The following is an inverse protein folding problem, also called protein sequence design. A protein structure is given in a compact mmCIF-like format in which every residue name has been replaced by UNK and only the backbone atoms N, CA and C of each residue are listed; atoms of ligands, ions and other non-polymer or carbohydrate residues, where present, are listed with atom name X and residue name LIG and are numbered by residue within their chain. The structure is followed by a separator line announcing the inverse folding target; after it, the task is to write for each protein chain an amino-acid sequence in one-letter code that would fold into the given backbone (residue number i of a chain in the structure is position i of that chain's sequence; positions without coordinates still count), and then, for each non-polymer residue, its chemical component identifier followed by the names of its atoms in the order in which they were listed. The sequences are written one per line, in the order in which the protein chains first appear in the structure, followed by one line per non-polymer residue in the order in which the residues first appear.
data_IF_789500327745
#
_entry.id   IF_789500327745
#
_cell.length_a   1.000
_cell.length_b   1.000
_cell.length_c   1.000
_cell.angle_alpha   90.00
_cell.angle_beta   90.00
_cell.angle_gamma   90.00
#
_symmetry.space_group_name_H-M   'P 1'
#
loop_
_entity.id
_entity.type
_entity.pdbx_description
1 polymer ?
#
# COMPACT_ATOMS: atom_id res chain seq x y z
N UNK A 1 12.84 9.57 5.92
CA UNK A 1 12.01 9.86 5.43
C UNK A 1 11.01 8.81 4.51
N UNK A 2 9.82 8.81 5.29
CA UNK A 2 9.24 7.80 5.42
C UNK A 2 8.32 7.40 4.07
N UNK A 3 7.57 6.21 3.30
CA UNK A 3 6.78 6.01 2.42
C UNK A 3 5.42 5.27 3.48
N UNK A 4 5.74 6.19 4.62
CA UNK A 4 4.30 5.33 5.57
C UNK A 4 3.68 7.60 5.92
N UNK A 5 2.36 7.38 6.12
CA UNK A 5 1.96 7.97 6.67
C UNK A 5 0.37 7.66 7.47
N UNK A 6 0.89 7.79 8.57
CA UNK A 6 -0.03 7.65 9.99
C UNK A 6 -0.19 5.27 9.70
N UNK A 7 -1.52 5.53 9.49
CA UNK A 7 -1.31 4.12 9.04
C UNK A 7 -1.22 3.03 7.56
N UNK A 8 -0.97 4.08 6.84
CA UNK A 8 -1.06 3.77 5.08
C UNK A 8 0.50 3.94 4.64
N UNK A 9 1.30 3.39 3.85
CA UNK A 9 2.19 2.80 2.93
C UNK A 9 1.94 3.34 1.91
N UNK A 10 2.50 4.26 0.99
CA UNK A 10 2.71 4.02 -0.23
C UNK A 10 4.18 4.06 -1.13
N UNK A 11 3.79 2.84 -2.09
CA UNK A 11 5.21 1.93 -2.90
C UNK A 11 5.29 2.42 -4.19
N UNK A 12 6.24 2.90 -4.97
CA UNK A 12 6.64 2.92 -6.03
C UNK A 12 7.72 2.34 -6.71
N UNK A 13 7.43 1.65 -7.77
CA UNK A 13 8.67 0.58 -8.28
C UNK A 13 8.50 1.29 -9.44
N UNK A 14 9.64 1.60 -10.19
CA UNK A 14 9.77 1.93 -11.68
C UNK A 14 10.66 0.52 -11.96
N UNK A 15 10.20 -0.26 -12.99
CA UNK A 15 11.08 -1.55 -13.90
C UNK A 15 11.70 -1.20 -15.16
N UNK A 16 12.83 -1.34 -15.54
CA UNK A 16 12.70 -0.92 -16.67
C UNK A 16 12.19 -2.13 -18.10
N UNK A 17 12.57 -2.03 -19.30
CA UNK A 17 11.41 -2.62 -20.11
C UNK A 17 12.11 -2.26 -21.37
N UNK A 18 12.24 -3.48 -22.32
CA UNK A 18 12.93 -3.23 -23.52
C UNK A 18 11.96 -2.18 -24.08
N UNK A 19 11.59 -2.01 -24.93
CA UNK A 19 10.68 -1.03 -25.91
C UNK A 19 9.89 -2.00 -26.69
N UNK A 20 10.59 -2.95 -27.51
CA UNK A 20 9.58 -3.65 -28.25
C UNK A 20 8.58 -4.74 -27.46
N UNK A 21 8.41 -4.91 -26.23
CA UNK A 21 8.17 -6.03 -25.05
C UNK A 21 6.99 -4.80 -25.08
N UNK A 22 6.83 -3.54 -24.88
CA UNK A 22 5.88 -3.43 -24.54
C UNK A 22 4.41 -3.42 -24.65
N UNK A 23 4.33 -3.98 -26.13
CA UNK A 23 3.63 -3.95 -26.81
C UNK A 23 2.25 -5.36 -26.27
N UNK A 24 2.99 -6.79 -25.46
CA UNK A 24 2.87 -7.65 -25.30
C UNK A 24 2.51 -7.03 -23.31
N UNK A 25 3.09 -6.13 -23.18
CA UNK A 25 2.42 -5.56 -21.50
C UNK A 25 1.25 -4.77 -21.33
N UNK A 26 0.75 -4.15 -22.59
CA UNK A 26 -0.38 -3.64 -23.54
C UNK A 26 -1.53 -4.93 -23.29
N UNK A 27 -1.03 -5.78 -23.84
CA UNK A 27 -2.11 -6.49 -24.11
C UNK A 27 -2.37 -7.23 -22.49
N UNK A 28 -1.26 -7.67 -21.85
CA UNK A 28 -1.24 -7.95 -20.34
C UNK A 28 -2.68 -7.47 -20.01
N UNK A 29 -2.38 -5.91 -20.01
CA UNK A 29 -3.25 -5.40 -19.40
C UNK A 29 -4.79 -4.95 -20.08
N UNK A 30 -4.62 -5.36 -21.15
CA UNK A 30 -6.35 -5.70 -22.21
C UNK A 30 -6.94 -6.93 -21.35
N UNK A 31 -6.28 -7.56 -21.35
CA UNK A 31 -6.86 -8.62 -21.21
C UNK A 31 -6.92 -8.88 -19.61
N UNK A 32 -6.51 -8.53 -18.66
CA UNK A 32 -6.31 -8.46 -17.14
C UNK A 32 -7.59 -7.52 -16.88
N UNK A 33 -7.69 -6.45 -17.38
CA UNK A 33 -9.46 -5.42 -17.53
C UNK A 33 -10.10 -6.21 -17.84
N UNK A 34 -10.11 -7.11 -18.99
CA UNK A 34 -11.01 -7.52 -19.90
C UNK A 34 -11.76 -9.09 -19.11
N UNK A 35 -10.80 -9.32 -18.44
CA UNK A 35 -11.12 -10.81 -17.32
C UNK A 35 -10.66 -10.26 -15.53
N UNK A 36 -11.93 -9.54 -15.06
CA UNK A 36 -11.49 -9.27 -13.76
C UNK A 36 -10.99 -9.81 -12.57
N UNK A 37 -11.72 -11.60 -13.05
CA UNK A 37 -11.30 -12.77 -12.30
C UNK A 37 -9.77 -12.98 -12.07
N UNK A 38 -8.95 -12.52 -13.16
CA UNK A 38 -7.68 -13.12 -12.95
C UNK A 38 -6.84 -12.27 -11.94
N UNK A 39 -7.69 -11.34 -11.35
CA UNK A 39 -7.09 -10.23 -10.37
C UNK A 39 -7.93 -10.34 -9.13
N UNK A 40 -8.58 -11.66 -9.18
CA UNK A 40 -10.03 -12.04 -8.11
C UNK A 40 -9.21 -12.08 -6.74
N UNK A 41 -7.93 -12.85 -6.25
CA UNK A 41 -6.92 -12.71 -5.65
C UNK A 41 -6.82 -11.19 -4.83
N UNK A 42 -7.01 -10.42 -5.42
CA UNK A 42 -6.54 -8.79 -5.00
C UNK A 42 -7.72 -8.34 -4.58
N UNK A 43 -8.95 -8.22 -4.81
CA UNK A 43 -10.22 -8.38 -3.87
C UNK A 43 -10.29 -8.84 -2.10
N UNK A 44 -9.53 -10.02 -2.49
CA UNK A 44 -9.68 -10.40 -0.95
C UNK A 44 -8.45 -10.00 0.30
N UNK A 45 -7.59 -9.18 -0.46
CA UNK A 45 -6.67 -8.35 0.39
C UNK A 45 -7.27 -7.47 0.95
N UNK A 46 -8.32 -6.87 1.71
CA UNK A 46 -9.10 -5.67 2.24
C UNK A 46 -8.21 -4.85 2.83
N UNK A 47 -6.46 -4.56 2.91
CA UNK A 47 -5.89 -3.74 3.22
C UNK A 47 -5.24 -2.85 2.32
N UNK A 48 -5.44 -3.22 0.78
CA UNK A 48 -4.97 -2.61 -0.34
C UNK A 48 -6.03 -1.25 -0.63
N UNK A 49 -5.47 -0.32 -0.64
CA UNK A 49 -6.40 1.11 -1.18
C UNK A 49 -6.46 1.29 -2.76
N UNK A 50 -5.01 1.11 -3.07
CA UNK A 50 -4.97 1.58 -4.58
C UNK A 50 -3.86 0.86 -5.36
N UNK A 51 -3.66 0.15 -6.14
CA UNK A 51 -2.78 -0.45 -6.88
C UNK A 51 -2.85 -0.09 -8.50
N UNK A 52 -1.86 0.62 -9.13
CA UNK A 52 -1.76 0.58 -10.41
C UNK A 52 -0.40 0.23 -11.09
N UNK A 53 -0.67 -0.32 -12.42
CA UNK A 53 0.27 -0.07 -13.33
C UNK A 53 0.37 0.75 -14.62
N UNK A 54 1.32 1.56 -14.85
CA UNK A 54 1.51 2.50 -16.02
C UNK A 54 2.80 2.48 -16.62
N UNK A 55 2.44 2.13 -17.96
CA UNK A 55 3.57 2.45 -18.87
C UNK A 55 4.34 3.78 -19.56
N UNK A 56 5.18 3.99 -19.04
CA UNK A 56 6.10 5.39 -19.44
C UNK A 56 6.78 5.40 -20.48
N UNK A 57 6.73 5.26 -21.74
CA UNK A 57 7.71 5.58 -22.65
C UNK A 57 8.88 5.85 -22.81
N UNK A 58 9.77 5.89 -23.01
CA UNK A 58 10.96 6.40 -23.12
C UNK A 58 11.07 7.76 -23.78
N UNK A 59 10.08 8.15 -24.84
CA UNK A 59 9.97 9.58 -25.46
C UNK A 59 8.90 10.35 -24.23
N UNK A 60 7.82 9.82 -23.18
CA UNK A 60 6.86 10.69 -22.88
C UNK A 60 7.61 11.08 -21.60
N UNK A 61 9.48 10.95 -20.88
CA UNK A 61 9.50 11.67 -19.88
C UNK A 61 9.40 13.59 -19.90
N UNK A 62 8.62 13.70 -18.41
CA UNK A 62 8.50 14.68 -18.66
C UNK A 62 10.40 15.99 -18.87
N UNK A 63 9.59 17.07 -19.71
CA UNK A 63 10.76 18.31 -19.85
C UNK A 63 10.55 19.17 -18.82
N UNK A 64 10.93 19.31 -17.63
CA UNK A 64 11.16 20.49 -16.61
C UNK A 64 12.13 21.34 -16.87
N UNK A 65 12.70 21.49 -17.56
CA UNK A 65 13.89 22.72 -18.20
C UNK A 65 14.88 21.99 -18.49
N UNK A 66 15.35 20.92 -17.69
CA UNK A 66 16.46 20.00 -18.02
C UNK A 66 16.86 19.56 -19.16
N UNK A 67 16.12 19.47 -20.80
CA UNK A 67 16.20 18.80 -21.35
C UNK A 67 15.45 17.77 -21.84
N UNK A 68 14.84 17.13 -22.95
CA UNK A 68 14.86 15.80 -23.03
C UNK A 68 15.51 14.48 -22.76
N UNK A 69 15.22 13.57 -22.02
CA UNK A 69 15.80 12.34 -21.31
C UNK A 69 16.22 11.44 -22.53
N UNK A 70 17.67 11.44 -22.47
CA UNK A 70 17.71 10.68 -23.86
C UNK A 70 17.67 8.81 -23.26
N UNK A 71 16.94 8.12 -23.18
CA UNK A 71 16.83 6.76 -22.64
C UNK A 71 16.40 5.77 -23.50
N UNK A 72 16.66 4.39 -23.09
CA UNK A 72 16.58 3.74 -24.14
C UNK A 72 15.38 3.01 -23.72
N UNK A 73 15.23 2.67 -22.61
CA UNK A 73 13.90 2.00 -22.14
C UNK A 73 12.57 2.56 -21.89
N UNK A 74 11.68 1.52 -22.46
CA UNK A 74 10.79 2.00 -21.53
C UNK A 74 9.95 1.59 -20.37
N UNK A 75 9.54 1.97 -19.54
CA UNK A 75 9.34 1.77 -18.02
C UNK A 75 7.58 1.46 -17.80
N UNK A 76 8.09 0.66 -16.96
CA UNK A 76 6.88 0.24 -16.17
C UNK A 76 7.01 0.37 -14.84
N UNK A 77 5.64 1.42 -14.39
CA UNK A 77 5.55 2.13 -12.73
C UNK A 77 4.04 1.10 -12.27
N UNK A 78 4.78 1.06 -11.17
CA UNK A 78 3.86 0.43 -10.22
C UNK A 78 3.60 1.53 -8.70
N UNK A 79 2.38 2.36 -8.88
CA UNK A 79 1.91 2.51 -7.75
C UNK A 79 0.97 1.93 -6.63
N UNK A 80 1.58 1.40 -5.14
CA UNK A 80 0.69 1.01 -4.09
C UNK A 80 0.53 1.67 -3.01
N UNK A 81 -0.98 1.87 -2.59
CA UNK A 81 -1.31 2.42 -1.45
C UNK A 81 -2.17 0.92 -0.56
N UNK A 82 -1.23 0.79 0.36
CA UNK A 82 -1.58 0.14 1.33
C UNK A 82 -1.78 0.26 2.83
N UNK A 83 -1.93 -0.91 3.81
CA UNK A 83 -1.85 -0.59 5.02
C UNK A 83 -1.02 -2.08 5.36
N UNK A 84 -0.28 -2.22 6.49
CA UNK A 84 0.48 -2.82 6.95
C UNK A 84 2.13 -3.03 6.42
N UNK A 85 2.98 -3.34 6.52
CA UNK A 85 4.76 -3.40 6.62
C UNK A 85 4.88 -3.74 5.04
N UNK A 86 5.74 -3.33 4.53
CA UNK A 86 6.17 -3.63 3.11
C UNK A 86 6.58 -5.32 2.97
N UNK A 87 6.76 -5.85 3.92
CA UNK A 87 7.60 -7.21 3.81
C UNK A 87 5.55 -7.96 3.97
N UNK A 88 5.15 -7.61 4.84
CA UNK A 88 3.72 -8.07 4.93
C UNK A 88 3.29 -8.11 3.94
N UNK A 89 3.17 -6.76 2.98
CA UNK A 89 2.24 -6.48 1.53
C UNK A 89 2.95 -7.15 0.63
N UNK A 90 4.22 -7.66 0.19
CA UNK A 90 4.89 -8.01 -0.51
C UNK A 90 4.29 -9.64 -0.55
N UNK A 91 4.66 -10.26 1.00
CA UNK A 91 4.28 -11.75 0.98
C UNK A 91 2.76 -11.60 0.18
N UNK A 92 2.16 -11.17 0.87
CA UNK A 92 0.78 -11.36 0.68
C UNK A 92 -0.23 -11.26 -0.84
N UNK A 93 0.95 -10.24 -1.33
CA UNK A 93 1.07 -9.66 -2.93
C UNK A 93 0.81 -11.14 -3.62
N UNK A 94 2.42 -11.74 -3.45
CA UNK A 94 2.99 -12.71 -3.99
C UNK A 94 2.31 -14.29 -3.86
N UNK A 95 1.44 -14.28 -2.75
CA UNK A 95 0.76 -15.61 -2.58
C UNK A 95 -0.64 -15.49 -2.96
N UNK A 96 -1.16 -13.88 -2.65
CA UNK A 96 -2.72 -14.52 -2.78
C UNK A 96 -2.23 -14.33 -4.89
N UNK A 97 -1.32 -13.57 -5.28
CA UNK A 97 -1.50 -13.57 -6.89
C UNK A 97 -0.18 -13.63 -7.74
N UNK A 98 0.09 -15.19 -7.69
CA UNK A 98 2.03 -15.42 -8.32
C UNK A 98 1.79 -15.10 -9.72
N UNK A 99 0.79 -15.90 -10.50
CA UNK A 99 0.65 -15.89 -11.77
C UNK A 99 -0.18 -14.20 -12.35
N UNK A 100 -0.71 -13.39 -11.81
CA UNK A 100 -1.19 -12.07 -11.98
C UNK A 100 -0.08 -11.11 -11.55
N UNK A 101 0.87 -11.31 -11.00
CA UNK A 101 2.16 -10.77 -10.72
C UNK A 101 3.43 -10.92 -11.88
N UNK A 102 3.79 -11.92 -12.29
CA UNK A 102 4.52 -12.35 -13.75
C UNK A 102 3.86 -11.96 -14.74
N UNK A 103 2.09 -11.77 -14.63
CA UNK A 103 1.75 -11.64 -15.86
C UNK A 103 1.67 -10.25 -16.37
N UNK A 104 2.13 -9.37 -15.26
CA UNK A 104 2.01 -7.83 -15.34
C UNK A 104 3.58 -7.65 -15.55
N UNK A 105 4.79 -8.13 -15.01
CA UNK A 105 6.20 -7.97 -14.52
C UNK A 105 6.89 -8.67 -15.60
N UNK A 106 6.37 -9.81 -16.07
CA UNK A 106 7.00 -10.74 -17.28
C UNK A 106 7.96 -10.23 -18.12
N UNK A 107 7.41 -8.56 -18.72
CA UNK A 107 8.23 -7.73 -19.62
C UNK A 107 9.78 -7.21 -19.07
N UNK A 108 9.36 -6.93 -18.04
CA UNK A 108 10.42 -6.41 -17.05
C UNK A 108 11.81 -6.61 -17.46
N UNK A 109 12.93 -6.06 -17.15
CA UNK A 109 14.42 -6.57 -17.11
C UNK A 109 14.39 -7.04 -16.03
N UNK A 110 15.46 -8.85 -16.20
CA UNK A 110 15.72 -8.77 -14.87
C UNK A 110 14.78 -9.33 -13.79
N UNK A 111 13.12 -9.45 -13.93
CA UNK A 111 12.18 -10.19 -13.26
C UNK A 111 12.44 -11.67 -12.89
N UNK A 112 12.42 -11.74 -11.38
CA UNK A 112 12.96 -13.02 -11.08
C UNK A 112 11.50 -13.99 -10.86
N UNK A 113 10.44 -13.76 -11.37
CA UNK A 113 9.37 -14.44 -11.42
C UNK A 113 8.75 -13.95 -9.84
N UNK A 114 7.73 -14.15 -9.75
CA UNK A 114 7.11 -13.43 -8.07
C UNK A 114 7.39 -14.85 -7.11
N UNK A 115 7.69 -16.06 -7.41
CA UNK A 115 7.57 -17.37 -6.42
C UNK A 115 9.27 -17.54 -7.06
N UNK A 116 10.56 -17.72 -6.79
CA UNK A 116 10.47 -18.10 -4.97
C UNK A 116 10.13 -15.94 -4.37
N UNK A 117 9.92 -16.05 -3.28
CA UNK A 117 9.37 -14.89 -2.87
C UNK A 117 10.54 -13.53 -2.02
N UNK A 118 12.00 -14.39 -1.90
CA UNK A 118 13.12 -13.69 -1.57
C UNK A 118 13.69 -12.77 -2.93
N UNK A 119 14.08 -13.86 -4.30
CA UNK A 119 14.57 -12.86 -5.31
C UNK A 119 13.16 -11.40 -5.43
N UNK A 120 12.29 -11.60 -5.70
CA UNK A 120 11.05 -10.87 -5.66
C UNK A 120 11.20 -9.89 -4.70
N UNK A 121 11.37 -10.09 -3.66
CA UNK A 121 11.52 -8.85 -2.75
C UNK A 121 12.59 -7.98 -2.66
N UNK A 122 13.93 -8.58 -2.99
CA UNK A 122 15.37 -7.99 -3.72
C UNK A 122 15.13 -7.07 -4.86
N UNK A 123 14.41 -7.74 -5.73
CA UNK A 123 13.70 -7.33 -7.27
C UNK A 123 13.00 -5.91 -7.13
N UNK A 124 11.97 -5.95 -5.94
CA UNK A 124 10.84 -4.57 -5.86
C UNK A 124 12.16 -3.94 -5.43
N UNK A 125 13.00 -4.07 -3.68
CA UNK A 125 13.25 -3.57 -3.56
C UNK A 125 14.31 -2.31 -4.43
N UNK A 126 15.12 -3.28 -4.97
CA UNK A 126 16.06 -2.53 -6.13
C UNK A 126 15.59 -1.56 -6.89
N UNK A 127 14.04 -1.76 -7.18
CA UNK A 127 13.76 -0.93 -8.05
C UNK A 127 12.65 0.14 -7.61
N UNK A 128 12.41 0.14 -5.92
CA UNK A 128 11.77 1.08 -5.50
C UNK A 128 11.90 2.40 -5.34
N UNK A 129 11.30 3.15 -5.32
CA UNK A 129 11.72 4.65 -5.47
C UNK A 129 11.18 5.16 -4.36
N UNK A 130 12.22 5.40 -3.22
CA UNK A 130 11.49 6.16 -2.37
C UNK A 130 10.60 7.79 -1.79
N UNK A 131 9.58 7.68 -1.47
CA UNK A 131 8.45 8.74 -1.30
C UNK A 131 9.10 9.76 -0.76
N UNK A 132 9.14 11.01 -1.12
CA UNK A 132 9.80 12.05 -0.57
C UNK A 132 8.57 13.00 -0.04
N UNK A 133 7.37 12.77 -0.51
CA UNK A 133 5.53 13.36 -0.12
C UNK A 133 4.76 12.40 -0.13
N UNK A 134 4.14 11.61 0.56
CA UNK A 134 3.02 10.98 0.23
C UNK A 134 1.73 11.27 0.97
N UNK A 135 0.48 12.02 0.26
CA UNK A 135 -0.62 12.83 0.43
C UNK A 135 -1.60 11.57 0.75
N UNK A 136 -2.31 11.36 2.46
CA UNK A 136 -3.51 10.58 2.36
C UNK A 136 -4.24 11.49 3.07
N UNK A 137 -5.49 11.60 2.86
CA UNK A 137 -6.50 12.06 3.68
C UNK A 137 -6.84 11.96 4.64
N UNK A 138 -6.63 10.84 5.39
CA UNK A 138 -7.09 9.88 6.33
C UNK A 138 -5.81 8.86 7.12
N UNK A 139 -5.04 10.00 7.24
CA UNK A 139 -3.38 9.44 7.79
C UNK A 139 -3.81 8.75 9.05
N UNK A 140 -4.71 8.59 9.88
CA UNK A 140 -4.37 8.31 11.05
C UNK A 140 -5.14 6.61 10.71
N UNK A 141 -5.98 6.51 9.87
CA UNK A 141 -7.38 5.65 9.75
C UNK A 141 -6.59 4.35 8.42
N UNK A 142 -6.55 2.80 9.18
CA UNK A 142 -6.69 2.10 7.58
C UNK A 142 -7.97 1.66 7.03
N UNK A 143 -7.90 1.29 5.71
CA UNK A 143 -9.20 1.09 4.75
C UNK A 143 -10.52 0.17 5.80
N UNK A 144 -9.90 -0.44 6.75
CA UNK A 144 -10.73 -1.73 7.74
C UNK A 144 -11.65 -0.42 8.88
N UNK A 145 -11.07 0.63 9.71
CA UNK A 145 -11.28 1.85 10.30
C UNK A 145 -12.23 2.62 9.31
N UNK A 146 -11.88 2.86 8.57
CA UNK A 146 -12.56 4.23 7.84
C UNK A 146 -14.05 2.75 7.38
N UNK A 147 -14.18 2.02 6.85
CA UNK A 147 -15.04 1.11 6.52
C UNK A 147 -16.08 0.86 7.86
N UNK A 148 -15.40 0.46 9.21
CA UNK A 148 -15.67 0.52 10.56
C UNK A 148 -16.61 1.84 10.84
N UNK A 149 -16.20 2.74 10.61
CA UNK A 149 -16.50 3.97 11.06
C UNK A 149 -17.76 4.31 10.16
N UNK A 150 -17.54 3.44 8.91
CA UNK A 150 -19.14 3.85 8.13
C UNK A 150 -20.10 3.05 8.83
N UNK A 151 -19.63 2.07 9.29
CA UNK A 151 -20.79 0.91 10.10
C UNK A 151 -21.11 1.63 10.86
N UNK A 152 -20.39 2.13 12.09
CA UNK A 152 -20.68 2.90 13.49
C UNK A 152 -21.68 3.89 12.97
N UNK A 153 -21.35 4.88 11.86
CA UNK A 153 -22.28 6.07 11.50
C UNK A 153 -23.53 5.61 11.12
N UNK A 154 -23.98 4.38 10.31
CA UNK A 154 -25.12 3.77 10.03
C UNK A 154 -25.71 3.46 11.03
N UNK A 155 -25.38 2.91 11.70
CA UNK A 155 -26.33 2.33 13.43
C UNK A 155 -26.49 3.63 14.42
N UNK A 156 -25.77 4.43 14.23
CA UNK A 156 -26.17 6.02 15.15
C UNK A 156 -27.38 6.76 14.12
N UNK A 157 -27.29 6.61 12.90
CA UNK A 157 -28.24 7.17 11.98
C UNK A 157 -29.15 6.23 12.37
N UNK A 158 -29.44 5.03 12.25
CA UNK A 158 -30.55 4.20 12.90
C UNK A 158 -31.02 4.15 14.34
N UNK A 159 -30.55 4.08 14.90
CA UNK A 159 -30.42 5.06 16.34
C UNK A 159 -31.67 6.02 16.49
N UNK A 160 -30.83 7.26 15.56
CA UNK A 160 -31.21 8.49 16.13
C UNK A 160 -33.02 8.42 15.62
N UNK A 161 -32.96 7.39 14.28
CA UNK A 161 -34.45 7.36 14.07
C UNK A 161 -35.14 6.81 14.16
N UNK A 162 -35.34 6.14 15.71
CA UNK A 162 -35.74 5.34 16.12
C UNK A 162 -35.94 5.87 17.84
N UNK A 163 -35.55 7.46 18.01
CA UNK A 163 -35.19 7.97 19.20
C UNK A 163 -36.76 8.97 19.45
N UNK A 164 -37.49 9.15 18.47
CA UNK A 164 -38.33 9.80 19.10
C UNK A 164 -39.54 9.68 19.69
N UNK A 165 -39.78 10.47 20.56
CA UNK A 165 -40.61 10.17 22.13
C UNK A 165 -40.15 9.04 22.63
N UNK A 166 -39.00 8.21 22.52
CA UNK A 166 -38.49 7.43 23.49
C UNK A 166 -38.45 7.94 25.20
N UNK A 167 -39.12 7.15 25.98
CA UNK A 167 -38.35 7.52 27.31
C UNK A 167 -36.86 6.91 27.92
N UNK A 168 -36.10 7.42 28.82
CA UNK A 168 -35.03 6.72 29.03
C UNK A 168 -34.58 5.74 29.00
N UNK A 169 -35.66 5.21 29.59
CA UNK A 169 -34.95 3.27 29.63
C UNK A 169 -35.25 2.47 28.30
N UNK A 170 -36.63 3.39 27.29
CA UNK A 170 -36.35 2.74 25.93
C UNK A 170 -35.13 3.39 25.49
N UNK A 171 -34.78 4.66 25.86
CA UNK A 171 -33.45 4.65 24.82
C UNK A 171 -32.26 4.26 25.29
N UNK A 172 -32.19 4.05 26.48
CA UNK A 172 -31.19 2.76 27.29
C UNK A 172 -31.19 1.14 26.16
N UNK A 173 -32.46 1.02 26.45
CA UNK A 173 -32.76 -0.38 25.60
C UNK A 173 -31.78 -0.60 24.05
N UNK A 174 -32.29 0.67 23.46
CA UNK A 174 -32.00 1.20 21.68
C UNK A 174 -30.31 1.20 21.89
N UNK A 175 -29.61 1.80 22.80
CA UNK A 175 -28.52 2.41 23.02
C UNK A 175 -27.69 1.14 23.32
N UNK A 176 -27.89 0.47 23.92
CA UNK A 176 -27.24 -0.86 24.06
C UNK A 176 -27.45 -1.72 23.00
N UNK A 177 -28.47 -1.82 22.63
CA UNK A 177 -29.00 -2.99 21.00
C UNK A 177 -28.04 -2.36 20.03
N UNK A 178 -27.75 -1.16 19.91
CA UNK A 178 -27.04 -0.61 18.69
C UNK A 178 -25.76 -0.80 18.97
N UNK A 179 -25.27 0.05 20.34
CA UNK A 179 -23.28 0.03 20.57
C UNK A 179 -23.13 -2.12 20.38
N UNK A 180 -24.27 -2.80 20.69
CA UNK A 180 -23.73 -3.84 20.94
C UNK A 180 -23.01 -4.69 19.33
N UNK A 181 -24.30 -4.14 18.72
CA UNK A 181 -23.49 -4.48 17.35
C UNK A 181 -22.00 -3.88 16.19
N UNK A 182 -21.96 -3.25 16.82
CA UNK A 182 -20.80 -1.90 16.66
C UNK A 182 -19.86 -2.30 17.71
N UNK A 183 -19.43 -2.79 18.55
CA UNK A 183 -18.82 -2.45 20.00
C UNK A 183 -17.22 -2.71 19.18
N UNK A 184 -17.23 -3.59 17.88
CA UNK A 184 -16.12 -4.27 17.73
C UNK A 184 -15.46 -3.18 16.35
N UNK A 185 -15.96 -1.85 15.83
CA UNK A 185 -15.80 -1.06 14.81
C UNK A 185 -15.68 0.23 15.45
N UNK A 186 -15.12 0.45 16.72
CA UNK A 186 -14.52 1.34 17.19
C UNK A 186 -13.24 1.08 17.50
N UNK A 187 -12.27 1.87 16.05
CA UNK A 187 -11.19 1.48 15.80
C UNK A 187 -10.87 2.72 16.39
N UNK A 188 -9.23 2.37 16.61
CA UNK A 188 -8.07 3.70 16.64
C UNK A 188 -7.42 4.34 15.66
N UNK A 189 -7.37 5.45 15.98
CA UNK A 189 -6.33 6.89 14.71
C UNK A 189 -5.40 6.76 15.11
N UNK A 190 -4.64 6.38 14.25
CA UNK A 190 -2.74 6.76 14.47
C UNK A 190 -1.65 6.46 13.80
N UNK A 191 -0.70 5.48 13.76
CA UNK A 191 0.26 4.82 13.14
C UNK A 191 -0.01 3.70 13.51
N UNK A 192 0.45 2.75 11.61
CA UNK A 192 0.33 1.78 12.15
C UNK A 192 0.86 0.79 13.36
N UNK A 193 0.32 0.03 13.51
CA UNK A 193 1.06 -1.38 14.74
C UNK A 193 2.22 -1.68 13.55
N UNK A 194 3.18 -1.73 14.80
CA UNK A 194 4.64 -1.88 13.86
C UNK A 194 4.28 -3.63 13.39
N UNK A 195 4.56 -4.06 12.35
CA UNK A 195 5.09 -5.60 12.22
C UNK A 195 5.43 -6.65 13.44
N UNK A 196 5.77 -6.35 14.13
CA UNK A 196 7.06 -6.33 15.49
C UNK A 196 7.08 -5.15 16.75
N UNK A 197 6.85 -4.81 18.07
CA UNK A 197 7.24 -3.96 18.63
C UNK A 197 8.84 -4.44 18.61
N UNK A 198 9.55 -5.51 18.41
CA UNK A 198 10.68 -5.73 17.86
C UNK A 198 11.16 -5.04 16.99
N UNK A 199 10.49 -5.07 15.90
CA UNK A 199 10.82 -4.26 14.34
C UNK A 199 11.02 -2.57 15.11
N UNK A 200 10.07 -1.92 15.55
CA UNK A 200 10.23 -0.87 16.40
C UNK A 200 11.18 -0.49 17.39
N UNK A 201 11.16 -1.19 18.20
CA UNK A 201 12.47 -1.27 19.13
C UNK A 201 14.15 -1.60 18.40
N UNK A 202 13.79 -2.27 17.34
CA UNK A 202 15.32 -2.90 16.83
C UNK A 202 15.88 -1.26 15.71
N UNK A 203 14.30 -0.58 15.20
CA UNK A 203 14.45 0.93 14.22
C UNK A 203 15.08 1.58 15.10
N UNK A 204 13.98 2.18 16.79
CA UNK A 204 14.83 2.77 17.60
C UNK A 204 15.74 3.05 17.85
N UNK A 205 16.88 1.33 18.58
CA UNK A 205 17.85 1.34 18.73
C UNK A 205 18.87 1.71 17.56
N UNK A 206 18.81 1.26 16.32
CA UNK A 206 19.38 2.04 14.69
C UNK A 206 19.53 3.16 15.33
N UNK A 207 18.60 3.80 15.46
CA UNK A 207 18.79 5.68 15.29
C UNK A 207 19.40 5.89 15.83
N UNK A 208 19.88 5.09 16.91
CA UNK A 208 21.05 5.81 18.27
C UNK A 208 21.83 5.56 17.77
N UNK A 209 22.51 4.00 17.22
CA UNK A 209 23.77 3.97 16.49
C UNK A 209 23.98 4.81 15.13
N UNK A 210 22.80 5.49 14.28
CA UNK A 210 23.12 5.76 13.16
C UNK A 210 23.26 7.35 13.94
N UNK A 211 23.28 7.96 14.78
CA UNK A 211 23.50 9.47 15.21
C UNK A 211 24.77 9.56 15.38
N UNK A 212 25.68 8.45 16.30
CA UNK A 212 27.10 8.00 17.08
C UNK A 212 27.73 7.40 16.39
N UNK A 213 27.62 7.23 14.64
CA UNK A 213 28.45 6.39 13.80
C UNK A 213 29.05 7.23 13.15
N UNK A 214 28.33 8.53 12.99
CA UNK A 214 29.21 10.15 12.89
C UNK A 214 30.13 10.34 13.66
N UNK A 215 30.00 10.26 15.11
CA UNK A 215 31.02 10.65 15.73
C UNK A 215 32.37 9.56 15.55
N UNK A 216 32.16 8.27 16.06
CA UNK A 216 32.74 7.30 16.03
C UNK A 216 33.78 7.19 14.91
N UNK A 217 33.18 7.19 13.10
CA UNK A 217 33.98 7.37 12.39
C UNK A 217 34.73 8.60 12.59
N UNK A 218 34.38 9.56 13.33
CA UNK A 218 35.33 11.26 13.31
C UNK A 218 36.26 11.00 14.56
N UNK A 219 36.30 9.91 15.50
CA UNK A 219 37.32 9.52 16.53
C UNK A 219 38.11 8.58 15.84
N UNK A 220 37.87 8.01 14.95
CA UNK A 220 38.90 7.12 14.22
C UNK A 220 39.81 7.08 13.12
N UNK A 221 40.05 8.72 13.20
CA UNK A 221 40.93 9.46 12.73
C UNK A 221 42.27 9.70 13.61
#
# INVERSE_FOLDING_TARGET
MSNVTGKAYGMNVITPMKPWRTWFNRFSFMISRSIPSSLGGLLGLRFIHFARWAIIKRDQWPDLGQGKQQISNDYLLFCSNFNGTWDQYIDAFADGLPNGLDLLWFTSTKYPHSVPITPFKNYIRANQIDTNYYYNSVPGAAQRDVTAALRVREALLKLEANLQGSTPEQFRALFVRYLSTVQNDLGYEGRAPVASNDTENAEINREDYLHFAGELATSAR
#
